data_IF_191429823973
#
_entry.id   IF_191429823973
#
_cell.length_a   1.000
_cell.length_b   1.000
_cell.length_c   1.000
_cell.angle_alpha   90.00
_cell.angle_beta   90.00
_cell.angle_gamma   90.00
#
_symmetry.space_group_name_H-M   'P 1'
#
loop_
_entity.id
_entity.type
_entity.pdbx_description
1 polymer ?
#
# COMPACT_ATOMS: atom_id res chain seq x y z
N UNK A 1 11.54 5.99 20.55
CA UNK A 1 11.49 6.05 19.59
C UNK A 1 13.02 6.66 18.81
N UNK A 2 13.33 6.37 17.73
CA UNK A 2 14.80 6.89 16.94
C UNK A 2 14.11 8.47 16.41
N UNK A 3 15.58 9.13 16.42
CA UNK A 3 14.77 10.06 16.09
C UNK A 3 15.51 10.57 14.33
N UNK A 4 15.22 11.03 13.60
CA UNK A 4 15.68 11.24 12.32
C UNK A 4 15.83 12.72 12.13
N UNK A 5 17.35 13.41 11.98
CA UNK A 5 17.43 14.62 11.54
C UNK A 5 17.02 14.71 10.17
N UNK A 6 16.52 16.01 8.94
CA UNK A 6 16.45 15.74 7.65
C UNK A 6 16.02 17.67 7.42
N UNK A 7 17.37 17.82 6.45
CA UNK A 7 17.73 18.79 5.79
C UNK A 7 17.06 19.64 4.70
N UNK A 8 15.97 20.64 4.48
CA UNK A 8 15.00 21.03 3.46
C UNK A 8 15.49 22.40 2.70
N UNK A 9 15.95 21.83 1.82
CA UNK A 9 15.93 23.73 1.27
C UNK A 9 14.36 23.95 1.34
N UNK A 10 14.38 25.49 1.60
CA UNK A 10 13.35 26.49 1.92
C UNK A 10 11.89 25.97 1.11
N UNK A 11 11.93 25.59 -0.67
CA UNK A 11 10.77 25.38 -0.89
C UNK A 11 10.37 24.35 -0.86
N UNK A 12 10.72 23.07 0.06
CA UNK A 12 10.59 21.80 0.64
C UNK A 12 10.03 22.10 1.60
N UNK A 13 10.50 22.98 2.50
CA UNK A 13 10.03 23.41 3.72
C UNK A 13 8.88 24.02 3.68
N UNK A 14 9.08 25.24 2.44
CA UNK A 14 7.23 25.49 2.46
C UNK A 14 6.04 24.71 2.45
N UNK A 15 6.32 23.74 1.25
CA UNK A 15 5.61 22.64 0.69
C UNK A 15 5.32 22.04 1.90
N UNK A 16 6.03 21.51 3.00
CA UNK A 16 5.50 20.57 4.11
C UNK A 16 4.66 21.48 5.10
N UNK A 17 5.66 22.99 5.43
CA UNK A 17 4.12 23.88 6.29
C UNK A 17 2.77 23.73 5.14
N UNK A 18 2.97 23.99 4.00
CA UNK A 18 1.46 23.96 3.52
C UNK A 18 0.50 23.04 3.01
N UNK A 19 0.99 21.31 3.24
CA UNK A 19 0.40 20.32 3.32
C UNK A 19 -0.18 19.69 5.22
N UNK A 20 0.94 20.44 6.40
CA UNK A 20 0.48 20.72 7.38
C UNK A 20 -0.62 21.49 7.77
N UNK A 21 -0.15 22.66 7.88
CA UNK A 21 -2.11 23.33 7.38
C UNK A 21 -3.24 22.95 7.15
N UNK A 22 -2.95 22.40 5.46
CA UNK A 22 -3.70 22.54 4.69
C UNK A 22 -4.55 21.31 5.11
N UNK A 23 -4.21 20.21 5.69
CA UNK A 23 -4.34 18.53 6.09
C UNK A 23 -4.20 18.45 7.52
N UNK A 24 -4.36 19.62 8.47
CA UNK A 24 -4.47 19.24 9.46
C UNK A 24 -3.39 18.43 10.50
N UNK A 25 -2.24 18.37 9.78
CA UNK A 25 -1.26 17.47 10.59
C UNK A 25 -0.75 18.18 12.23
N UNK A 26 -0.02 17.82 12.93
CA UNK A 26 0.31 18.71 14.22
C UNK A 26 1.35 18.83 13.68
N UNK A 27 2.64 18.32 12.92
CA UNK A 27 3.77 18.92 12.37
C UNK A 27 4.50 18.48 11.15
N UNK A 28 5.26 19.04 10.95
CA UNK A 28 5.88 18.33 9.96
C UNK A 28 6.74 16.83 9.46
N UNK A 29 6.86 16.20 11.53
CA UNK A 29 7.55 15.50 11.27
C UNK A 29 6.04 13.98 11.14
N UNK A 30 4.89 14.50 11.31
CA UNK A 30 3.82 13.83 11.47
C UNK A 30 3.41 13.19 9.67
N UNK A 31 3.76 14.20 8.81
CA UNK A 31 3.22 14.52 7.56
C UNK A 31 4.39 13.79 7.23
N UNK A 32 5.65 13.99 7.33
CA UNK A 32 6.47 12.83 6.88
C UNK A 32 6.69 11.42 7.09
N UNK A 33 6.14 11.24 8.44
CA UNK A 33 5.56 9.62 9.08
C UNK A 33 4.73 9.19 7.81
N UNK A 34 3.66 9.99 7.57
CA UNK A 34 2.63 9.29 6.78
C UNK A 34 2.67 9.36 5.38
N UNK A 35 3.82 10.37 4.90
CA UNK A 35 4.29 9.71 3.65
C UNK A 35 5.69 8.66 3.41
N UNK A 36 5.95 8.13 4.26
CA UNK A 36 6.62 7.06 4.36
C UNK A 36 5.42 5.51 4.63
N UNK A 37 5.32 5.70 5.86
CA UNK A 37 3.67 4.89 5.38
C UNK A 37 3.56 4.55 4.24
N UNK A 38 2.55 5.70 3.47
CA UNK A 38 2.48 5.19 1.89
C UNK A 38 2.99 4.92 1.41
N UNK A 39 4.59 4.98 1.00
CA UNK A 39 5.30 5.23 0.69
C UNK A 39 5.91 3.77 0.44
N UNK A 40 5.81 3.02 1.96
CA UNK A 40 6.09 1.82 1.91
C UNK A 40 4.90 0.41 1.37
N UNK A 41 3.53 1.43 1.85
CA UNK A 41 2.47 0.29 1.30
C UNK A 41 2.15 0.36 -0.42
N UNK A 42 2.65 1.05 -1.03
CA UNK A 42 2.82 1.46 -2.72
C UNK A 42 3.84 0.54 -2.99
N UNK A 43 5.37 0.50 -2.33
CA UNK A 43 6.51 -0.32 -2.20
C UNK A 43 5.89 -1.65 -2.06
N UNK A 44 5.44 -2.23 -0.92
CA UNK A 44 4.43 -3.46 -1.11
C UNK A 44 3.23 -4.03 -1.71
N UNK A 45 2.50 -2.92 -2.56
CA UNK A 45 1.75 -3.47 -3.39
C UNK A 45 2.59 -3.95 -4.81
N UNK A 46 3.63 -3.08 -4.82
CA UNK A 46 4.36 -3.48 -6.33
C UNK A 46 5.03 -4.63 -5.94
N UNK A 47 5.31 -5.42 -4.98
CA UNK A 47 5.90 -6.50 -4.52
C UNK A 47 4.86 -7.56 -5.44
N UNK A 48 3.47 -7.36 -4.26
CA UNK A 48 2.43 -8.23 -5.02
C UNK A 48 1.81 -8.20 -6.39
N UNK A 49 2.20 -7.13 -6.86
CA UNK A 49 2.09 -7.17 -8.51
C UNK A 49 3.13 -7.77 -9.25
N UNK A 50 4.27 -7.65 -9.20
CA UNK A 50 5.59 -8.15 -9.25
C UNK A 50 5.67 -10.02 -9.40
N UNK A 51 5.03 -10.00 -8.21
CA UNK A 51 4.99 -11.54 -8.09
C UNK A 51 4.02 -12.00 -8.72
N UNK A 52 3.17 -11.57 -8.85
CA UNK A 52 1.37 -12.41 -9.38
C UNK A 52 1.74 -12.11 -11.10
N UNK A 53 2.77 -10.88 -11.45
CA UNK A 53 3.24 -10.82 -12.90
C UNK A 53 4.32 -11.82 -13.47
N UNK A 54 5.05 -12.53 -12.54
CA UNK A 54 5.50 -13.66 -12.64
C UNK A 54 5.31 -15.03 -12.55
N UNK A 55 4.10 -14.64 -11.73
CA UNK A 55 3.60 -16.13 -11.75
C UNK A 55 3.23 -16.91 -12.84
N UNK A 56 3.26 -18.32 -12.81
CA UNK A 56 2.54 -19.17 -14.35
C UNK A 56 1.25 -18.67 -14.61
N UNK A 57 1.15 -18.44 -15.63
CA UNK A 57 -0.22 -17.95 -16.35
C UNK A 57 -0.85 -19.06 -16.34
N UNK A 58 -2.22 -19.29 -15.93
CA UNK A 58 -3.47 -20.20 -15.95
C UNK A 58 -4.80 -19.93 -16.79
N UNK A 59 -5.48 -20.73 -17.05
CA UNK A 59 -6.65 -20.60 -18.02
C UNK A 59 -7.11 -19.71 -17.69
N UNK A 60 -8.11 -19.23 -18.55
CA UNK A 60 -9.28 -17.52 -18.10
C UNK A 60 -10.12 -18.00 -16.69
N UNK A 61 -10.21 -17.80 -15.78
CA UNK A 61 -11.17 -17.76 -14.94
C UNK A 61 -12.17 -17.13 -15.33
N UNK A 62 -13.08 -18.28 -15.29
CA UNK A 62 -14.69 -18.02 -15.12
C UNK A 62 -15.71 -18.44 -14.21
N UNK A 63 -17.03 -18.18 -14.76
CA UNK A 63 -17.90 -18.66 -13.60
C UNK A 63 -17.90 -19.66 -12.87
N UNK A 64 -17.25 -20.91 -13.05
CA UNK A 64 -17.23 -22.25 -12.60
C UNK A 64 -16.28 -22.19 -11.89
N UNK A 65 -15.09 -21.84 -12.11
CA UNK A 65 -13.70 -21.39 -11.42
C UNK A 65 -14.30 -20.82 -9.83
N UNK A 66 -15.28 -19.44 -10.01
CA UNK A 66 -15.75 -18.97 -8.50
C UNK A 66 -16.80 -19.67 -7.99
N UNK A 67 -17.58 -20.32 -8.32
CA UNK A 67 -18.49 -20.98 -7.77
C UNK A 67 -17.95 -22.37 -6.87
N UNK A 68 -16.81 -23.38 -7.86
CA UNK A 68 -16.05 -24.07 -6.98
C UNK A 68 -15.18 -23.47 -5.88
N UNK A 69 -14.80 -22.31 -5.93
CA UNK A 69 -13.49 -21.27 -4.88
C UNK A 69 -14.73 -21.38 -3.44
N UNK A 70 -15.99 -20.63 -4.06
CA UNK A 70 -16.88 -20.37 -3.01
C UNK A 70 -16.93 -21.94 -1.77
N UNK A 71 -17.80 -22.98 -2.56
CA UNK A 71 -18.20 -24.02 -2.28
C UNK A 71 -16.59 -24.84 -1.31
N UNK A 72 -14.99 -24.40 -1.86
CA UNK A 72 -14.19 -24.61 -1.28
C UNK A 72 -14.32 -24.03 0.07
N UNK A 73 -14.21 -22.49 0.07
CA UNK A 73 -13.95 -21.32 1.35
C UNK A 73 -15.57 -21.80 2.49
N UNK A 74 -16.41 -22.51 2.25
CA UNK A 74 -17.56 -22.65 3.01
C UNK A 74 -16.83 -24.27 3.28
N UNK A 75 -16.32 -24.54 3.29
CA UNK A 75 -15.95 -26.48 3.17
C UNK A 75 -17.16 -27.76 2.91
N UNK A 76 -17.78 -26.77 1.79
CA UNK A 76 -18.62 -27.67 0.94
C UNK A 76 -18.16 -28.35 -0.15
N UNK A 77 -16.94 -28.24 -0.39
CA UNK A 77 -16.46 -29.78 -0.95
C UNK A 77 -16.46 -30.12 -0.80
N UNK A 78 -17.16 -31.53 -1.05
CA UNK A 78 -17.33 -32.43 -0.65
C UNK A 78 -16.04 -33.69 -0.94
N UNK A 79 -16.25 -34.85 -0.17
CA UNK A 79 -15.30 -35.89 -0.35
C UNK A 79 -15.22 -36.68 -1.75
#
# INVERSE_FOLDING_TARGET
>A
MSTMNISLPDNLKHFVDQQVAGRGYGTSSEYVRELIRRDRDRQHLRGLLLEGASSEATEAVDASYFDSLRDRALGQSAK
#
